data_IF_050930970349
#
_entry.id   IF_050930970349
#
_cell.length_a   1.000
_cell.length_b   1.000
_cell.length_c   1.000
_cell.angle_alpha   90.00
_cell.angle_beta   90.00
_cell.angle_gamma   90.00
#
_symmetry.space_group_name_H-M   'P 1'
#
loop_
_entity.id
_entity.type
_entity.pdbx_description
1 polymer ?
#
# COMPACT_ATOMS: atom_id res chain seq x y z
N UNK A 1 -24.49 1.64 -3.84
CA UNK A 1 -23.45 1.78 -4.79
C UNK A 1 -22.82 3.21 -4.25
N UNK A 2 -21.32 3.12 -4.10
CA UNK A 2 -20.51 3.77 -3.37
C UNK A 2 -20.30 4.56 -4.87
N UNK A 3 -20.48 5.76 -4.88
CA UNK A 3 -19.79 6.64 -5.89
C UNK A 3 -18.25 6.30 -5.83
N UNK A 4 -17.45 5.62 -6.80
CA UNK A 4 -16.17 5.87 -7.04
C UNK A 4 -16.00 7.59 -7.30
N UNK A 5 -15.56 8.25 -5.73
CA UNK A 5 -15.00 9.43 -5.71
C UNK A 5 -13.90 9.31 -6.77
N UNK A 6 -13.77 10.51 -7.36
CA UNK A 6 -12.09 10.42 -7.98
C UNK A 6 -11.88 11.53 -7.01
N UNK A 7 -10.56 11.16 -6.06
CA UNK A 7 -9.17 11.81 -5.22
C UNK A 7 -9.07 12.43 -5.96
N UNK A 8 -8.61 13.93 -5.51
CA UNK A 8 -7.65 14.77 -6.25
C UNK A 8 -6.32 14.56 -5.12
N UNK A 9 -5.22 14.12 -5.53
CA UNK A 9 -4.14 14.12 -4.94
C UNK A 9 -3.31 14.79 -4.08
N UNK A 10 -4.17 16.31 -4.85
CA UNK A 10 -3.67 17.80 -4.01
C UNK A 10 -4.77 17.67 -3.16
N UNK A 11 -5.53 17.12 -2.85
CA UNK A 11 -6.80 17.34 -1.53
C UNK A 11 -5.87 16.28 -0.55
N UNK A 12 -5.25 15.48 -0.68
CA UNK A 12 -4.70 14.58 0.21
C UNK A 12 -3.63 14.76 0.75
N UNK A 13 -2.36 15.39 -0.31
CA UNK A 13 -0.90 15.40 -0.06
C UNK A 13 -0.41 16.78 -0.54
N UNK A 14 0.99 17.07 0.17
CA UNK A 14 1.46 17.83 0.18
C UNK A 14 2.01 17.92 -1.31
N UNK A 15 1.52 17.81 -2.33
CA UNK A 15 2.32 17.77 -3.57
C UNK A 15 2.72 19.10 -4.02
N UNK A 16 4.09 19.66 -3.51
CA UNK A 16 4.99 20.80 -3.90
C UNK A 16 5.14 20.57 -5.50
N UNK A 17 5.59 21.64 -6.13
CA UNK A 17 6.04 21.72 -7.21
C UNK A 17 5.06 22.39 -8.70
N UNK A 18 5.29 23.46 -9.46
CA UNK A 18 4.53 23.68 -10.49
C UNK A 18 4.45 22.77 -11.24
N UNK A 19 4.87 21.16 -11.47
CA UNK A 19 5.40 20.97 -11.99
C UNK A 19 4.05 19.72 -12.36
N UNK A 20 3.52 19.59 -11.15
CA UNK A 20 2.82 18.33 -10.96
C UNK A 20 0.92 19.02 -10.76
N UNK A 21 0.64 19.42 -12.28
CA UNK A 21 -0.42 20.04 -12.85
C UNK A 21 -1.74 18.88 -12.43
N UNK A 22 -2.26 18.37 -11.77
CA UNK A 22 -4.03 18.18 -11.89
C UNK A 22 -4.94 19.37 -12.64
N UNK A 23 -4.95 19.30 -14.11
CA UNK A 23 -5.14 20.05 -14.53
C UNK A 23 -6.79 19.80 -15.00
N UNK A 24 -7.83 19.61 -14.26
CA UNK A 24 -9.08 19.38 -14.53
C UNK A 24 -9.57 20.26 -16.21
N UNK A 25 -8.70 21.34 -16.10
CA UNK A 25 -8.97 21.56 -17.76
C UNK A 25 -7.75 21.05 -18.94
N UNK A 26 -7.19 20.13 -18.63
CA UNK A 26 -6.23 19.09 -19.52
C UNK A 26 -7.24 18.83 -20.37
N UNK A 27 -6.82 19.43 -21.70
CA UNK A 27 -7.45 18.29 -23.13
C UNK A 27 -6.45 17.45 -23.47
N UNK A 28 -6.69 15.90 -23.40
CA UNK A 28 -6.17 14.90 -23.71
C UNK A 28 -5.91 15.05 -25.53
N UNK A 29 -6.70 15.58 -25.89
CA UNK A 29 -6.09 15.79 -27.03
C UNK A 29 -4.79 16.25 -27.39
N UNK A 30 -4.40 16.83 -26.43
CA UNK A 30 -3.11 17.33 -26.32
C UNK A 30 -2.00 16.44 -26.31
N UNK A 31 -2.25 15.36 -25.47
CA UNK A 31 -1.49 13.93 -25.48
C UNK A 31 -1.48 13.17 -26.91
N UNK A 32 -2.19 13.11 -27.35
CA UNK A 32 -2.53 12.19 -28.63
C UNK A 32 -1.34 12.47 -29.97
N UNK A 33 -0.80 13.99 -29.82
CA UNK A 33 0.21 14.35 -30.40
C UNK A 33 1.56 13.55 -29.95
N UNK A 34 1.49 12.94 -28.95
CA UNK A 34 2.99 13.32 -28.30
C UNK A 34 3.72 11.53 -28.54
N UNK A 35 5.08 11.25 -28.35
CA UNK A 35 5.33 10.34 -28.26
C UNK A 35 5.04 9.44 -26.87
N UNK A 36 4.27 8.48 -26.89
CA UNK A 36 3.64 7.87 -25.82
C UNK A 36 4.57 6.63 -25.27
N UNK A 37 4.88 6.57 -24.25
CA UNK A 37 5.64 5.17 -23.52
C UNK A 37 4.93 4.50 -22.98
N UNK A 38 4.51 2.87 -23.26
CA UNK A 38 3.64 2.13 -22.37
C UNK A 38 4.22 1.38 -21.81
N UNK A 39 3.72 1.28 -20.39
CA UNK A 39 4.08 0.28 -19.13
C UNK A 39 4.34 -0.88 -19.88
N UNK A 40 5.83 -1.51 -20.39
CA UNK A 40 6.01 -3.08 -21.42
C UNK A 40 5.85 -3.96 -20.33
N UNK A 41 6.16 -3.83 -19.22
CA UNK A 41 6.02 -5.16 -18.16
C UNK A 41 4.88 -5.15 -17.01
N UNK A 42 4.32 -4.38 -16.96
CA UNK A 42 3.11 -3.75 -15.77
C UNK A 42 3.95 -3.64 -14.31
N UNK A 43 4.39 -4.83 -13.77
CA UNK A 43 4.67 -5.01 -12.08
C UNK A 43 6.37 -5.22 -12.70
N UNK A 44 6.69 -4.70 -13.31
CA UNK A 44 8.15 -4.83 -13.96
C UNK A 44 9.09 -4.00 -14.31
N UNK A 45 10.28 -3.65 -13.95
CA UNK A 45 11.45 -2.90 -14.30
C UNK A 45 11.77 -3.18 -15.68
N UNK A 46 11.44 -0.99 -16.59
CA UNK A 46 11.63 -1.42 -17.79
C UNK A 46 13.20 -0.19 -17.39
N UNK A 47 14.20 -0.77 -18.09
CA UNK A 47 15.94 0.19 -17.60
C UNK A 47 15.79 1.41 -19.09
N UNK A 48 14.97 1.28 -19.88
CA UNK A 48 14.93 1.77 -21.20
C UNK A 48 14.15 3.68 -20.59
N UNK A 49 13.06 3.52 -19.83
CA UNK A 49 12.73 4.79 -19.45
C UNK A 49 13.97 5.52 -18.88
N UNK A 50 14.78 5.43 -18.82
CA UNK A 50 15.79 6.29 -18.28
C UNK A 50 16.98 6.82 -19.23
N UNK A 51 16.55 6.46 -20.74
CA UNK A 51 17.27 6.51 -21.76
C UNK A 51 16.35 7.92 -22.31
N UNK A 52 15.29 8.46 -21.84
CA UNK A 52 14.38 9.35 -22.67
C UNK A 52 15.08 10.57 -22.73
N UNK A 53 14.87 10.86 -24.01
CA UNK A 53 15.56 12.15 -24.64
C UNK A 53 14.88 13.23 -23.78
N UNK A 54 16.01 14.24 -22.72
CA UNK A 54 15.49 15.24 -22.34
C UNK A 54 14.80 16.87 -23.24
N UNK A 55 13.93 17.21 -22.66
CA UNK A 55 13.42 18.42 -22.97
C UNK A 55 12.42 17.66 -23.72
N UNK A 56 11.75 16.94 -24.16
CA UNK A 56 10.91 16.50 -25.13
C UNK A 56 9.30 15.93 -24.19
N UNK A 57 8.38 16.48 -24.48
CA UNK A 57 7.01 16.13 -23.76
C UNK A 57 6.73 14.59 -24.64
N UNK A 58 6.78 13.74 -23.16
CA UNK A 58 6.37 12.29 -23.50
C UNK A 58 5.04 12.25 -22.48
N UNK A 59 4.25 11.23 -23.13
CA UNK A 59 2.66 10.65 -22.32
C UNK A 59 3.17 9.50 -21.94
N UNK A 60 3.42 9.13 -20.86
CA UNK A 60 3.39 7.54 -19.61
C UNK A 60 1.96 6.96 -19.88
N UNK A 61 1.85 5.49 -20.12
CA UNK A 61 0.23 5.01 -20.09
C UNK A 61 0.70 3.46 -19.26
N UNK A 62 -0.04 3.59 -18.75
CA UNK A 62 -0.04 2.14 -17.98
C UNK A 62 0.31 2.21 -16.12
N UNK A 63 0.98 1.03 -15.46
CA UNK A 63 1.06 1.44 -14.62
C UNK A 63 2.48 2.05 -13.01
N UNK A 64 3.67 1.29 -14.17
CA UNK A 64 4.86 1.26 -13.69
C UNK A 64 5.04 0.95 -12.27
N UNK A 65 4.27 -0.39 -11.97
CA UNK A 65 4.81 -0.72 -10.59
C UNK A 65 5.55 -1.39 -10.13
N UNK A 66 7.25 -0.63 -10.28
CA UNK A 66 8.16 -1.60 -9.79
C UNK A 66 8.89 -0.54 -8.98
N UNK A 67 9.10 -1.55 -7.35
CA UNK A 67 10.13 -0.38 -6.52
C UNK A 67 11.56 0.24 -6.97
N UNK A 68 12.24 -0.53 -8.24
CA UNK A 68 13.05 0.38 -9.10
C UNK A 68 12.89 2.05 -8.79
N UNK A 69 11.86 2.42 -9.52
CA UNK A 69 11.38 3.63 -10.02
C UNK A 69 11.20 4.42 -8.66
N UNK A 70 11.42 4.28 -7.70
CA UNK A 70 11.14 4.90 -6.37
C UNK A 70 12.57 4.89 -5.62
N UNK A 71 13.43 3.87 -6.04
CA UNK A 71 14.91 3.76 -5.76
C UNK A 71 16.06 5.16 -5.23
N UNK A 72 16.01 5.59 -6.57
CA UNK A 72 16.84 7.02 -6.18
C UNK A 72 15.73 8.15 -5.92
N UNK A 73 14.80 7.93 -5.69
CA UNK A 73 13.78 9.19 -5.67
C UNK A 73 12.77 8.94 -4.16
N UNK A 74 13.66 7.96 -3.60
CA UNK A 74 12.07 7.74 -2.18
C UNK A 74 12.25 9.26 -0.80
N UNK A 75 12.93 9.43 -1.17
CA UNK A 75 12.83 11.11 -0.14
C UNK A 75 12.16 11.72 -0.71
N UNK A 76 11.94 12.25 -1.80
CA UNK A 76 11.51 13.19 -2.36
C UNK A 76 9.63 13.10 -2.90
N UNK A 77 9.61 11.38 -3.10
CA UNK A 77 8.14 10.80 -3.09
C UNK A 77 7.50 10.84 -1.51
N UNK A 78 8.47 10.46 -1.04
CA UNK A 78 7.93 10.35 0.72
C UNK A 78 7.45 12.23 0.92
N UNK A 79 8.54 12.54 0.61
CA UNK A 79 7.90 14.42 0.65
C UNK A 79 6.37 14.70 0.18
N UNK A 80 6.57 14.17 -1.21
CA UNK A 80 5.54 14.85 -1.99
C UNK A 80 3.96 14.17 -1.33
N UNK A 81 4.24 12.87 -1.04
CA UNK A 81 3.10 12.72 -0.53
C UNK A 81 2.96 12.33 1.05
N UNK A 82 3.51 13.22 1.69
CA UNK A 82 2.81 13.71 2.72
C UNK A 82 1.72 14.13 3.07
N UNK A 83 0.78 13.59 3.70
CA UNK A 83 -0.51 13.59 4.14
C UNK A 83 -0.92 15.45 4.87
N UNK A 84 -2.16 15.93 4.44
CA UNK A 84 -2.14 17.37 4.75
C UNK A 84 -2.61 17.55 5.86
N UNK A 85 -2.38 18.65 7.16
CA UNK A 85 -2.78 18.29 8.32
C UNK A 85 -3.78 18.32 8.85
N UNK A 86 -5.04 18.12 8.64
CA UNK A 86 -6.27 17.94 8.33
C UNK A 86 -6.22 16.36 8.52
N UNK A 87 -5.95 15.52 7.58
CA UNK A 87 -6.05 14.17 7.58
C UNK A 87 -5.27 13.90 8.77
N UNK A 88 -3.97 14.21 8.27
CA UNK A 88 -3.04 13.78 9.79
C UNK A 88 -3.58 13.84 10.70
N UNK A 89 -4.21 15.01 11.63
CA UNK A 89 -4.90 15.36 12.83
C UNK A 89 -6.18 14.29 13.08
N UNK A 90 -7.12 14.18 12.08
CA UNK A 90 -8.56 13.20 12.50
C UNK A 90 -7.53 11.84 12.53
N UNK A 91 -6.80 11.03 11.59
CA UNK A 91 -6.30 9.70 12.06
C UNK A 91 -5.72 9.69 13.27
N UNK A 92 -4.29 10.48 13.84
CA UNK A 92 -3.98 10.86 14.86
C UNK A 92 -5.17 10.58 16.27
N UNK A 93 -6.62 11.72 16.03
CA UNK A 93 -7.16 11.29 17.28
C UNK A 93 -8.08 9.79 17.34
N UNK A 94 -8.32 9.23 15.85
CA UNK A 94 -8.80 8.46 16.02
C UNK A 94 -8.39 6.93 16.47
N UNK A 95 -6.42 7.13 16.60
CA UNK A 95 -5.49 6.09 16.80
C UNK A 95 -5.64 6.39 18.46
N UNK A 96 -5.46 7.23 18.84
CA UNK A 96 -5.54 7.97 20.11
C UNK A 96 -7.16 7.38 20.82
N UNK A 97 -8.36 7.22 20.24
CA UNK A 97 -9.12 7.20 20.60
C UNK A 97 -9.13 5.34 20.80
N UNK A 98 -8.86 4.59 19.28
CA UNK A 98 -8.73 3.58 19.46
C UNK A 98 -7.74 2.76 20.81
N UNK A 99 -6.81 3.54 21.15
CA UNK A 99 -5.74 2.85 22.23
C UNK A 99 -5.98 3.59 23.08
N UNK A 100 -7.40 4.55 23.52
CA UNK A 100 -7.86 5.00 24.95
C UNK A 100 -8.06 4.21 26.16
N UNK A 101 -7.13 4.54 27.58
CA UNK A 101 -7.62 3.36 27.93
C UNK A 101 -6.64 1.97 28.34
N UNK A 102 -5.61 1.62 27.26
CA UNK A 102 -5.09 0.81 27.24
C UNK A 102 -3.90 1.45 27.74
N UNK A 103 -2.53 0.73 27.85
CA UNK A 103 -1.22 0.90 28.29
C UNK A 103 -0.50 1.21 27.23
N UNK A 104 -0.73 1.90 26.23
CA UNK A 104 -0.17 1.89 25.43
C UNK A 104 0.58 3.57 25.27
N UNK A 105 2.16 3.14 24.67
CA UNK A 105 3.72 4.11 25.22
C UNK A 105 3.87 4.35 23.33
N UNK A 106 3.95 5.76 22.51
CA UNK A 106 4.78 5.52 21.54
C UNK A 106 5.95 5.68 21.24
N UNK A 107 6.49 5.59 22.82
CA UNK A 107 8.56 5.58 22.69
C UNK A 107 8.35 3.98 22.82
N UNK A 108 7.84 2.53 23.65
CA UNK A 108 8.57 2.09 23.87
C UNK A 108 7.04 0.86 23.02
N UNK A 109 6.21 1.14 22.82
CA UNK A 109 5.40 0.25 21.70
C UNK A 109 5.84 0.56 20.16
N UNK A 110 4.94 -0.21 19.70
CA UNK A 110 5.38 -0.49 18.30
C UNK A 110 3.77 -0.72 17.79
N UNK A 111 3.88 0.19 16.66
CA UNK A 111 2.40 -0.33 15.79
C UNK A 111 2.41 -0.53 14.48
N UNK A 112 1.52 -1.85 14.28
CA UNK A 112 1.84 -2.74 12.72
C UNK A 112 0.80 -2.15 12.25
N UNK A 113 0.94 -1.39 11.16
CA UNK A 113 -1.06 -1.79 10.24
C UNK A 113 -0.71 -2.78 9.48
N UNK A 114 -2.05 -3.80 10.05
CA UNK A 114 -2.51 -4.81 8.89
C UNK A 114 -3.35 -4.49 8.12
N UNK A 115 -2.78 -4.25 6.93
CA UNK A 115 -3.80 -4.45 5.42
C UNK A 115 -4.66 -5.34 4.98
N UNK A 116 -6.11 -5.51 5.22
CA UNK A 116 -6.59 -7.03 4.29
C UNK A 116 -7.39 -6.52 3.22
N UNK A 117 -7.33 -6.24 2.22
CA UNK A 117 -7.76 -7.11 0.97
C UNK A 117 -8.22 -8.13 0.57
N UNK A 118 -9.72 -8.22 0.77
CA UNK A 118 -10.54 -9.56 0.42
C UNK A 118 -11.71 -9.26 -0.13
N UNK A 119 -12.60 -8.30 -0.08
CA UNK A 119 -13.56 -8.25 -0.58
C UNK A 119 -13.88 -8.70 -2.10
N UNK A 120 -13.50 -7.82 -2.96
CA UNK A 120 -13.43 -7.68 -3.93
C UNK A 120 -12.82 -9.00 -5.02
N UNK A 121 -11.74 -9.33 -3.83
CA UNK A 121 -11.02 -11.04 -4.45
C UNK A 121 -11.87 -11.90 -4.51
N UNK A 122 -12.70 -11.72 -3.48
CA UNK A 122 -13.78 -13.02 -3.88
C UNK A 122 -14.22 -13.65 -5.05
N UNK A 123 -13.89 -12.74 -6.41
CA UNK A 123 -15.06 -12.98 -7.12
C UNK A 123 -14.19 -13.69 -8.02
N UNK A 124 -15.49 -14.54 -8.66
CA UNK A 124 -14.98 -15.72 -9.52
C UNK A 124 -14.02 -15.35 -10.84
N UNK A 125 -14.06 -14.21 -11.81
CA UNK A 125 -13.65 -13.42 -12.41
C UNK A 125 -11.81 -13.27 -12.05
N UNK A 126 -11.67 -12.53 -10.87
CA UNK A 126 -10.63 -12.15 -9.92
C UNK A 126 -9.48 -13.71 -9.80
N UNK A 127 -10.12 -14.58 -9.66
CA UNK A 127 -9.89 -16.14 -9.40
C UNK A 127 -9.37 -16.83 -10.55
N UNK A 128 -10.35 -16.98 -11.58
CA UNK A 128 -9.70 -17.11 -12.76
C UNK A 128 -8.70 -16.16 -13.75
N UNK A 129 -8.17 -15.32 -12.92
CA UNK A 129 -7.22 -14.44 -13.71
C UNK A 129 -6.13 -14.89 -12.89
N UNK A 130 -6.08 -15.47 -11.81
CA UNK A 130 -4.90 -16.25 -11.18
C UNK A 130 -4.44 -15.55 -9.96
N UNK A 131 -4.74 -14.34 -9.19
CA UNK A 131 -5.18 -13.52 -8.39
C UNK A 131 -5.70 -14.28 -7.12
N UNK A 132 -4.03 -14.93 -6.45
CA UNK A 132 -4.57 -15.35 -4.81
C UNK A 132 -4.68 -14.42 -3.80
N UNK A 133 -5.79 -15.16 -2.71
CA UNK A 133 -5.92 -14.37 -1.64
C UNK A 133 -5.34 -15.14 -0.23
N UNK A 134 -4.73 -13.91 0.29
CA UNK A 134 -3.87 -14.63 1.66
C UNK A 134 -5.11 -15.31 2.43
N UNK A 135 -4.52 -16.33 3.06
CA UNK A 135 -5.52 -16.86 4.54
C UNK A 135 -5.61 -16.68 5.84
N UNK A 136 -6.10 -16.75 6.58
CA UNK A 136 -6.13 -16.15 7.89
C UNK A 136 -4.81 -16.70 8.72
N UNK A 137 -4.57 -17.96 8.09
CA UNK A 137 -3.11 -18.15 8.46
C UNK A 137 -1.53 -17.37 8.17
N UNK A 138 -1.75 -16.96 6.84
CA UNK A 138 -0.70 -16.12 6.64
C UNK A 138 -0.71 -14.54 7.56
N UNK A 139 -2.02 -13.85 7.80
CA UNK A 139 -2.12 -12.74 8.55
C UNK A 139 -1.59 -13.06 9.64
N UNK A 140 -2.14 -14.22 10.76
CA UNK A 140 -1.77 -14.55 12.32
C UNK A 140 -0.23 -15.16 12.21
N UNK A 141 0.41 -15.86 11.27
CA UNK A 141 2.08 -15.71 11.40
C UNK A 141 2.58 -14.81 10.99
N UNK A 142 2.20 -13.73 10.29
CA UNK A 142 2.84 -13.02 10.05
C UNK A 142 2.80 -11.68 11.14
N UNK A 143 1.33 -11.50 11.72
CA UNK A 143 1.49 -10.55 13.49
C UNK A 143 2.29 -11.37 14.32
N UNK A 144 2.76 -12.96 13.85
CA UNK A 144 3.16 -13.65 15.22
C UNK A 144 4.92 -13.05 15.14
N UNK A 145 5.10 -13.06 13.57
CA UNK A 145 6.29 -12.27 13.57
C UNK A 145 7.16 -11.29 13.72
N UNK A 146 5.92 -10.53 13.82
CA UNK A 146 6.44 -9.02 13.96
C UNK A 146 6.40 -9.22 15.82
N UNK A 147 5.22 -9.67 16.37
CA UNK A 147 5.33 -10.32 17.66
C UNK A 147 7.09 -10.91 18.23
N UNK A 148 7.74 -11.66 17.21
CA UNK A 148 9.03 -12.14 17.76
C UNK A 148 10.04 -11.00 17.35
N UNK A 149 10.03 -10.35 16.19
CA UNK A 149 11.03 -9.31 16.31
C UNK A 149 11.16 -8.13 16.95
N UNK A 150 9.91 -7.78 17.33
CA UNK A 150 9.36 -6.27 18.43
C UNK A 150 9.27 -6.45 19.74
N UNK A 151 8.56 -7.76 19.88
CA UNK A 151 8.14 -7.45 21.60
C UNK A 151 8.71 -8.19 22.59
N UNK A 152 9.78 -8.13 22.06
CA UNK A 152 11.46 -8.53 23.19
C UNK A 152 11.04 -7.49 24.06
N UNK A 153 11.17 -6.50 23.55
CA UNK A 153 11.54 -4.96 24.39
C UNK A 153 10.63 -5.00 25.86
N UNK A 154 10.34 -3.67 26.14
CA UNK A 154 9.95 -3.35 26.92
C UNK A 154 8.29 -2.70 26.80
N UNK A 155 8.16 -2.38 25.57
CA UNK A 155 7.17 -2.29 24.95
C UNK A 155 6.00 -3.25 24.23
N UNK A 156 4.65 -3.13 24.14
CA UNK A 156 4.03 -4.28 23.24
C UNK A 156 4.04 -3.66 21.78
N UNK A 157 3.64 -4.56 20.90
CA UNK A 157 3.43 -5.00 19.36
C UNK A 157 1.70 -5.06 19.78
N UNK A 158 1.29 -3.70 18.96
CA UNK A 158 0.02 -3.50 18.46
C UNK A 158 -0.66 -3.62 17.30
N UNK A 159 -2.03 -4.43 16.84
CA UNK A 159 -2.28 -4.04 15.58
C UNK A 159 -3.39 -3.37 15.04
N UNK A 160 -3.18 -2.69 14.10
CA UNK A 160 -4.43 -2.05 13.43
C UNK A 160 -4.31 -2.29 12.34
N UNK A 161 -5.56 -2.77 12.41
CA UNK A 161 -6.13 -3.59 11.02
C UNK A 161 -7.24 -2.61 10.18
N UNK A 162 -6.61 -2.24 9.18
CA UNK A 162 -7.51 -1.49 7.85
C UNK A 162 -7.69 -3.05 7.05
N UNK A 163 -9.36 -2.74 6.48
CA UNK A 163 -9.66 -4.15 5.70
C UNK A 163 -11.18 -3.60 5.06
N UNK A 164 -11.19 -4.18 3.50
CA UNK A 164 -12.65 -4.13 2.84
C UNK A 164 -13.44 -5.32 3.76
N UNK A 165 -12.96 -6.14 4.46
CA UNK A 165 -14.09 -7.40 4.86
C UNK A 165 -13.53 -7.14 5.99
N UNK A 166 -13.77 -6.24 6.90
CA UNK A 166 -13.46 -5.66 8.65
C UNK A 166 -14.02 -6.82 9.53
N UNK A 167 -15.44 -7.32 8.87
CA UNK A 167 -16.31 -8.33 9.61
C UNK A 167 -15.60 -9.87 9.64
N UNK A 168 -15.12 -10.48 8.45
CA UNK A 168 -14.56 -11.56 8.18
C UNK A 168 -12.58 -11.06 9.31
N UNK A 169 -12.53 -10.43 9.00
CA UNK A 169 -11.03 -10.04 10.14
C UNK A 169 -11.33 -10.07 11.48
N UNK A 170 -12.74 -9.48 11.64
CA UNK A 170 -12.88 -9.71 13.41
C UNK A 170 -12.92 -11.04 13.88
N UNK A 171 -13.98 -11.77 12.81
CA UNK A 171 -13.83 -13.50 12.87
C UNK A 171 -13.10 -14.17 13.02
N UNK A 172 -12.15 -14.05 12.48
CA UNK A 172 -10.61 -14.91 12.11
C UNK A 172 -9.19 -13.88 12.54
N UNK A 173 -9.11 -12.84 13.32
CA UNK A 173 -8.02 -12.17 14.35
C UNK A 173 -8.36 -12.50 15.46
N UNK A 174 -8.97 -13.67 16.43
CA UNK A 174 -9.51 -13.58 17.72
C UNK A 174 -8.10 -13.78 18.79
N UNK A 175 -7.32 -14.19 17.80
CA UNK A 175 -6.24 -15.18 19.19
C UNK A 175 -5.11 -13.62 19.41
N UNK A 176 -5.22 -12.48 19.43
CA UNK A 176 -4.29 -11.56 19.69
C UNK A 176 -5.29 -10.49 20.38
N UNK A 177 -4.34 -10.51 21.89
CA UNK A 177 -5.00 -9.16 22.40
C UNK A 177 -4.90 -8.00 22.36
N UNK A 178 -4.13 -7.34 21.49
CA UNK A 178 -3.45 -6.02 21.23
C UNK A 178 -3.75 -5.91 19.10
N UNK A 179 -5.36 -6.30 19.33
CA UNK A 179 -5.71 -6.27 17.63
C UNK A 179 -7.10 -4.89 17.97
N UNK A 180 -6.92 -4.04 17.25
CA UNK A 180 -7.64 -2.94 16.64
C UNK A 180 -8.45 -3.16 15.44
N UNK A 181 -9.44 -2.31 15.67
CA UNK A 181 -10.12 -2.79 14.11
C UNK A 181 -10.53 -1.27 13.68
N UNK A 182 -9.48 -0.59 12.67
CA UNK A 182 -10.26 0.47 12.02
C UNK A 182 -11.72 0.60 11.81
N UNK A 183 -11.72 2.03 12.39
CA UNK A 183 -13.49 2.58 12.00
C UNK A 183 -13.39 3.54 10.89
N UNK A 184 -12.06 3.62 10.14
CA UNK A 184 -12.41 4.71 9.13
C UNK A 184 -13.19 4.72 8.04
N UNK A 185 -13.72 6.24 7.82
CA UNK A 185 -14.67 6.33 6.90
C UNK A 185 -14.69 6.82 5.56
N UNK A 186 -13.24 6.49 5.21
CA UNK A 186 -12.71 6.65 3.48
C UNK A 186 -11.33 5.79 3.52
N UNK A 187 -11.07 5.28 2.23
CA UNK A 187 -9.74 4.70 1.98
C UNK A 187 -8.36 5.92 2.24
N UNK A 188 -8.84 7.13 1.96
CA UNK A 188 -7.86 8.12 2.63
C UNK A 188 -7.09 8.51 4.35
N UNK A 189 -8.19 8.21 4.63
CA UNK A 189 -8.44 7.76 6.57
C UNK A 189 -7.44 6.60 6.58
N UNK A 190 -7.24 5.51 5.73
CA UNK A 190 -7.00 3.72 5.86
C UNK A 190 -5.91 4.31 5.66
N UNK A 191 -5.14 4.26 4.48
CA UNK A 191 -3.89 4.69 3.76
C UNK A 191 -3.36 5.52 4.47
N UNK A 192 -3.73 6.62 5.29
CA UNK A 192 -2.99 7.33 6.57
C UNK A 192 -3.10 7.08 7.30
N UNK A 193 -3.53 5.69 8.10
CA UNK A 193 -3.61 5.33 9.52
C UNK A 193 -2.69 3.97 9.43
N UNK A 194 -2.65 3.51 8.01
CA UNK A 194 -1.67 2.72 8.01
C UNK A 194 0.14 2.84 8.07
N UNK A 195 -0.19 4.17 6.95
CA UNK A 195 1.35 5.23 6.71
C UNK A 195 2.01 5.25 8.40
N UNK A 196 1.09 6.12 9.17
CA UNK A 196 1.36 6.29 10.45
C UNK A 196 1.76 5.34 11.68
N UNK A 197 1.64 4.04 10.92
CA UNK A 197 2.39 2.90 12.11
C UNK A 197 3.80 2.76 11.94
N UNK A 198 4.19 1.82 12.57
CA UNK A 198 5.96 1.92 13.05
C UNK A 198 6.37 0.77 12.04
N UNK A 199 5.14 -0.50 11.67
CA UNK A 199 5.58 -1.85 10.42
C UNK A 199 4.52 -1.85 9.75
N UNK A 200 4.64 -2.61 9.09
CA UNK A 200 3.16 -3.09 8.00
C UNK A 200 3.20 -4.27 7.62
N UNK A 201 1.86 -5.14 7.79
CA UNK A 201 1.60 -6.03 7.19
C UNK A 201 1.04 -6.24 6.33
N UNK A 202 0.88 -6.41 5.05
CA UNK A 202 0.43 -5.97 3.47
C UNK A 202 -0.08 -7.29 3.09
N UNK A 203 -1.90 -7.57 2.89
CA UNK A 203 -2.17 -8.60 1.88
C UNK A 203 -1.62 -8.44 0.56
N UNK A 204 -2.67 -8.52 -0.44
CA UNK A 204 -2.89 -8.21 -2.05
C UNK A 204 -3.42 -6.40 -2.70
N UNK A 205 -2.52 -6.07 -3.61
CA UNK A 205 -3.02 -5.03 -4.18
C UNK A 205 -2.20 -3.41 -4.25
N UNK A 206 -2.32 -2.67 -4.83
CA UNK A 206 -1.25 -1.03 -4.64
C UNK A 206 -1.41 -0.48 -3.28
N UNK A 207 -2.74 -0.35 -2.64
CA UNK A 207 -3.30 0.16 -1.69
C UNK A 207 -2.38 0.59 -0.43
N UNK A 208 -1.97 -1.25 -0.27
CA UNK A 208 -1.14 -2.19 1.11
C UNK A 208 0.18 -1.49 0.60
N UNK A 209 0.63 -1.76 -0.46
CA UNK A 209 2.00 -1.44 -1.39
C UNK A 209 2.74 0.15 -0.62
N UNK A 210 1.44 1.10 -1.17
CA UNK A 210 1.62 2.52 -1.07
C UNK A 210 1.75 2.84 0.34
N UNK A 211 0.77 2.25 1.24
CA UNK A 211 0.76 2.29 2.78
C UNK A 211 2.20 2.18 3.40
N UNK A 212 2.41 0.79 2.91
CA UNK A 212 4.11 0.26 3.81
C UNK A 212 4.96 1.29 3.30
N UNK A 213 5.11 1.60 1.43
CA UNK A 213 5.99 2.33 1.49
C UNK A 213 5.86 3.76 1.89
N UNK A 214 4.87 3.92 2.15
CA UNK A 214 4.72 5.69 3.10
C UNK A 214 5.28 5.48 4.76
N UNK A 215 4.80 3.89 5.27
CA UNK A 215 5.23 3.91 6.59
C UNK A 215 6.78 3.56 6.32
N UNK A 216 6.91 3.71 7.66
CA UNK A 216 8.87 3.09 8.29
C UNK A 216 8.66 1.90 8.63
N UNK A 217 10.01 1.65 8.42
CA UNK A 217 10.14 0.12 9.56
C UNK A 217 10.07 -1.04 8.68
N UNK A 218 9.79 -2.43 9.47
CA UNK A 218 9.72 -3.41 8.99
C UNK A 218 8.09 -3.60 8.49
N UNK A 219 8.43 -4.28 6.55
CA UNK A 219 7.11 -4.93 6.17
C UNK A 219 7.29 -6.39 5.85
N UNK A 220 5.54 -6.84 6.18
CA UNK A 220 5.86 -7.85 5.38
C UNK A 220 4.86 -8.08 4.56
N UNK A 221 4.76 -8.77 3.31
CA UNK A 221 4.09 -8.63 2.19
C UNK A 221 3.49 -10.44 2.03
N UNK A 222 2.22 -10.34 1.12
CA UNK A 222 2.17 -11.88 0.87
C UNK A 222 2.82 -12.28 -0.51
N UNK A 223 3.80 -13.07 -0.49
CA UNK A 223 4.81 -13.74 -1.25
C UNK A 223 3.76 -14.84 -2.62
N UNK A 224 2.86 -15.09 -2.19
CA UNK A 224 1.94 -15.94 -2.98
C UNK A 224 0.94 -15.55 -3.55
N UNK A 225 1.11 -14.27 -4.31
CA UNK A 225 0.42 -13.31 -5.31
C UNK A 225 -0.16 -14.15 -6.23
N UNK A 226 0.45 -15.07 -7.22
CA UNK A 226 -0.42 -15.49 -8.33
C UNK A 226 -0.15 -17.48 -7.91
N UNK A 227 -1.56 -17.96 -9.26
CA UNK A 227 -1.43 -18.99 -9.40
C UNK A 227 -0.25 -18.98 -10.49
N UNK A 228 0.88 -19.51 -10.81
CA UNK A 228 1.53 -19.68 -11.50
C UNK A 228 1.42 -20.15 -13.01
N UNK A 229 1.68 -19.53 -13.78
CA UNK A 229 1.07 -19.48 -15.68
C UNK A 229 -0.05 -19.10 -15.91
N UNK A 230 -0.14 -18.50 -14.87
CA UNK A 230 -1.85 -17.41 -15.25
C UNK A 230 -1.75 -16.41 -16.13
N UNK A 231 -2.66 -16.05 -16.45
CA UNK A 231 -2.85 -14.45 -17.34
C UNK A 231 -2.08 -13.35 -16.01
N UNK A 232 -2.20 -13.82 -14.81
CA UNK A 232 -2.33 -12.65 -13.39
C UNK A 232 -0.75 -12.56 -13.33
N UNK A 233 0.05 -14.11 -13.80
CA UNK A 233 1.52 -14.00 -13.43
C UNK A 233 2.14 -13.47 -14.41
N UNK A 234 1.51 -13.57 -15.65
CA UNK A 234 2.09 -12.52 -16.99
C UNK A 234 2.37 -11.85 -16.68
N UNK A 235 1.68 -10.43 -16.18
CA UNK A 235 1.71 -9.13 -15.54
C UNK A 235 2.92 -9.15 -14.84
N UNK A 236 3.52 -10.28 -14.43
CA UNK A 236 5.00 -9.81 -13.79
C UNK A 236 5.76 -10.69 -14.58
N UNK A 237 7.49 -9.52 -14.55
CA UNK A 237 8.21 -9.81 -14.73
C UNK A 237 8.95 -11.12 -14.58
N UNK A 238 9.15 -12.10 -15.58
CA UNK A 238 9.48 -13.21 -15.44
C UNK A 238 8.96 -14.73 -14.23
N UNK A 239 7.55 -14.04 -14.26
CA UNK A 239 6.68 -14.63 -13.59
C UNK A 239 6.98 -14.41 -12.06
N UNK A 240 7.98 -13.30 -11.71
CA UNK A 240 8.09 -12.61 -10.44
C UNK A 240 7.55 -11.67 -9.61
N UNK A 241 7.62 -11.74 -8.11
CA UNK A 241 7.29 -10.19 -7.74
C UNK A 241 8.67 -9.60 -7.12
N UNK A 242 9.87 -10.02 -7.44
CA UNK A 242 10.80 -9.29 -7.33
C UNK A 242 11.13 -7.92 -7.96
N UNK A 243 10.89 -7.73 -8.89
CA UNK A 243 10.27 -6.35 -9.30
C UNK A 243 9.84 -5.52 -9.02
N UNK A 244 8.28 -6.01 -8.21
CA UNK A 244 6.73 -5.66 -7.76
C UNK A 244 7.71 -4.94 -5.70
N UNK A 245 8.07 -5.54 -5.34
CA UNK A 245 8.46 -5.86 -4.36
C UNK A 245 10.24 -5.30 -3.76
N UNK A 246 10.17 -4.42 -2.91
CA UNK A 246 11.51 -3.88 -2.43
C UNK A 246 12.11 -5.62 -1.46
N UNK A 247 13.40 -5.56 -1.69
CA UNK A 247 13.95 -6.43 -1.30
C UNK A 247 14.35 -6.02 -0.04
N UNK A 248 14.04 -4.80 0.26
CA UNK A 248 13.89 -5.13 2.26
C UNK A 248 12.73 -5.43 2.83
N UNK A 249 11.84 -5.41 2.03
CA UNK A 249 10.45 -6.49 2.93
C UNK A 249 10.58 -7.78 2.69
N UNK A 250 9.86 -8.62 3.59
CA UNK A 250 10.05 -9.65 4.09
C UNK A 250 8.46 -10.50 3.45
N UNK A 251 8.81 -11.73 2.64
CA UNK A 251 7.53 -12.27 1.96
C UNK A 251 7.70 -13.17 3.17
N UNK A 252 6.41 -13.44 3.05
CA UNK A 252 5.67 -14.50 3.61
C UNK A 252 4.74 -15.16 3.31
N UNK A 253 4.18 -16.34 3.39
CA UNK A 253 3.00 -17.52 2.90
C UNK A 253 2.21 -18.19 4.15
#
# INVERSE_FOLDING_TARGET
MVKKGYFDLHDIFLLEGDELMTDSSFDPSYCSCLPYKEDKYNCGYDDELYALPKGKDVYFYGYFQSWRYLLHHEDTIRRLFTFKEEIRNTVQNKLREMLYGTSWNYRTDHLVGVHIRRGDHLNRSIKRFGKKIPSADYITKAMEHMNKLHGQGQGKVRFIVCSDDITWSREHLTGFSEVYFSDAKTPVEDLAMLSMTNHTIITVGTFGWWAAFLSNGTTIYFKDLFVQNSDFAAEFRDNSVGDFFPPSWIGME
#
